data_IF_728758245029
#
_entry.id   IF_728758245029
#
_cell.length_a   1.000
_cell.length_b   1.000
_cell.length_c   1.000
_cell.angle_alpha   90.00
_cell.angle_beta   90.00
_cell.angle_gamma   90.00
#
_symmetry.space_group_name_H-M   'P 1'
#
loop_
_entity.id
_entity.type
_entity.pdbx_description
1 polymer ?
#
# COMPACT_ATOMS: atom_id res chain seq x y z
N UNK A 1 26.38 -14.48 -41.46
CA UNK A 1 26.75 -13.72 -40.55
C UNK A 1 25.27 -12.22 -40.66
N UNK A 2 25.16 -12.04 -41.39
CA UNK A 2 24.09 -10.34 -41.17
C UNK A 2 23.23 -11.27 -39.85
N UNK A 3 22.81 -12.33 -40.50
CA UNK A 3 21.26 -12.92 -39.72
C UNK A 3 21.25 -12.87 -38.61
N UNK A 4 22.61 -13.74 -37.53
CA UNK A 4 22.90 -13.80 -36.97
C UNK A 4 22.55 -12.40 -35.74
N UNK A 5 23.60 -11.09 -36.37
CA UNK A 5 23.69 -10.09 -35.82
C UNK A 5 22.15 -9.66 -35.11
N UNK A 6 21.08 -10.02 -36.64
CA UNK A 6 19.87 -9.51 -36.48
C UNK A 6 19.17 -10.13 -35.23
N UNK A 7 19.44 -11.20 -35.40
CA UNK A 7 18.59 -12.09 -34.09
C UNK A 7 18.87 -11.68 -32.70
N UNK A 8 20.55 -11.33 -32.94
CA UNK A 8 20.97 -10.68 -30.82
C UNK A 8 20.24 -9.56 -30.90
N UNK A 9 20.37 -8.53 -31.89
CA UNK A 9 19.89 -7.51 -31.95
C UNK A 9 18.58 -7.40 -31.27
N UNK A 10 17.13 -8.12 -32.29
CA UNK A 10 16.37 -8.48 -32.06
C UNK A 10 15.95 -9.29 -30.44
N UNK A 11 16.41 -10.16 -30.25
CA UNK A 11 16.52 -10.48 -28.88
C UNK A 11 16.71 -9.43 -27.80
N UNK A 12 18.06 -9.07 -28.07
CA UNK A 12 18.33 -7.89 -27.15
C UNK A 12 17.46 -6.80 -26.64
N UNK A 13 16.59 -6.39 -27.93
CA UNK A 13 15.52 -5.21 -28.11
C UNK A 13 14.89 -5.62 -26.92
N UNK A 14 14.09 -7.13 -27.11
CA UNK A 14 13.06 -7.58 -26.58
C UNK A 14 13.17 -7.92 -25.65
N UNK A 15 14.47 -8.42 -25.00
CA UNK A 15 14.66 -8.10 -23.47
C UNK A 15 14.85 -6.95 -22.91
N UNK A 16 15.59 -5.96 -23.47
CA UNK A 16 15.62 -4.35 -23.12
C UNK A 16 14.10 -4.55 -22.60
N UNK A 17 13.39 -4.26 -23.42
CA UNK A 17 11.78 -3.66 -23.52
C UNK A 17 10.69 -4.75 -22.37
N UNK A 18 11.60 -5.97 -22.23
CA UNK A 18 10.70 -6.69 -21.34
C UNK A 18 10.42 -6.29 -19.98
N UNK A 19 12.22 -5.85 -20.02
CA UNK A 19 12.71 -5.35 -18.85
C UNK A 19 13.19 -4.11 -18.12
N UNK A 20 12.37 -3.13 -19.25
CA UNK A 20 11.94 -1.89 -19.34
C UNK A 20 10.93 -1.65 -18.75
N UNK A 21 9.76 -2.54 -19.31
CA UNK A 21 8.05 -2.19 -18.90
C UNK A 21 7.95 -2.75 -17.60
N UNK A 22 8.61 -3.85 -17.12
CA UNK A 22 8.45 -4.54 -15.87
C UNK A 22 9.00 -3.91 -14.50
N UNK A 23 10.60 -2.89 -14.67
CA UNK A 23 10.79 -2.03 -14.29
C UNK A 23 10.73 -0.49 -14.10
N UNK A 24 9.60 0.04 -15.11
CA UNK A 24 9.24 1.60 -15.25
C UNK A 24 8.28 0.93 -13.68
N UNK A 25 8.15 1.90 -12.56
CA UNK A 25 7.24 2.41 -12.11
C UNK A 25 6.94 3.97 -12.21
N UNK A 26 6.99 4.39 -13.53
CA UNK A 26 7.29 5.70 -13.60
C UNK A 26 5.85 5.90 -14.14
N UNK A 27 4.80 5.87 -14.22
CA UNK A 27 3.19 6.04 -14.96
C UNK A 27 2.53 5.84 -13.63
N UNK A 28 2.60 6.34 -12.16
CA UNK A 28 1.69 7.07 -11.48
C UNK A 28 1.99 8.13 -11.56
N UNK A 29 2.32 9.15 -11.99
CA UNK A 29 2.30 10.19 -12.13
C UNK A 29 0.82 10.97 -12.08
N UNK A 30 0.29 10.33 -10.41
CA UNK A 30 -0.56 11.56 -9.90
C UNK A 30 -0.32 12.24 -9.05
N UNK A 31 -0.82 13.88 -9.39
CA UNK A 31 -0.45 14.83 -8.09
C UNK A 31 0.03 15.23 -7.07
N UNK A 32 0.72 15.15 -6.94
CA UNK A 32 0.55 16.09 -5.60
C UNK A 32 1.61 17.68 -5.49
N UNK A 33 1.53 18.71 -5.61
CA UNK A 33 2.15 19.80 -5.68
C UNK A 33 2.47 20.81 -4.41
N UNK A 34 3.25 20.43 -3.68
CA UNK A 34 3.19 21.56 -2.68
C UNK A 34 4.94 21.08 -1.45
N UNK A 35 5.12 22.02 -1.06
CA UNK A 35 6.55 22.18 -0.47
C UNK A 35 6.93 21.48 0.81
N UNK A 36 8.02 20.83 1.06
CA UNK A 36 8.49 19.99 2.08
C UNK A 36 7.90 20.30 3.50
N UNK A 37 7.99 18.64 3.77
CA UNK A 37 8.14 17.98 4.74
C UNK A 37 8.82 16.55 4.58
N UNK A 38 9.50 16.61 4.92
CA UNK A 38 10.14 14.61 4.67
C UNK A 38 9.00 13.95 5.64
N UNK A 39 8.16 12.68 4.69
CA UNK A 39 7.43 11.97 4.85
C UNK A 39 7.97 10.91 4.70
N UNK A 40 8.09 9.69 5.46
CA UNK A 40 8.66 8.70 5.02
C UNK A 40 7.40 7.47 3.88
N UNK A 41 8.14 6.53 3.19
CA UNK A 41 6.94 6.35 2.10
C UNK A 41 5.85 5.96 3.30
N UNK A 42 4.88 6.73 2.96
CA UNK A 42 3.58 6.16 3.65
C UNK A 42 3.42 4.71 2.87
N UNK A 43 3.44 3.79 3.79
CA UNK A 43 3.02 2.57 3.77
C UNK A 43 2.20 2.31 3.56
N UNK A 44 1.35 2.36 2.29
CA UNK A 44 0.02 2.12 2.27
C UNK A 44 -0.87 1.14 2.47
N UNK A 45 -0.44 0.16 3.40
CA UNK A 45 -0.74 -0.74 4.68
C UNK A 45 -2.61 -0.05 5.25
N UNK A 46 -3.33 -0.61 4.77
CA UNK A 46 -4.55 -0.51 4.74
C UNK A 46 -5.29 -1.88 5.57
N UNK A 47 -5.77 -1.13 6.63
CA UNK A 47 -5.82 -2.01 8.16
C UNK A 47 -7.81 -1.72 8.31
N UNK A 48 -8.15 -3.06 8.63
CA UNK A 48 -9.62 -3.11 8.17
C UNK A 48 -10.07 -2.68 9.53
N UNK A 49 -11.38 -2.10 9.92
CA UNK A 49 -11.97 -1.80 11.59
C UNK A 49 -13.09 -2.95 11.46
N UNK A 50 -12.47 -3.70 12.73
CA UNK A 50 -13.34 -4.47 13.30
C UNK A 50 -14.38 -4.26 13.53
N UNK A 51 -15.05 -2.93 13.72
CA UNK A 51 -16.57 -2.40 13.93
C UNK A 51 -17.61 -2.40 12.54
N UNK A 52 -16.92 -1.87 11.73
CA UNK A 52 -17.47 -1.12 10.77
C UNK A 52 -16.90 -1.76 9.20
N UNK A 53 -15.84 -2.62 9.15
CA UNK A 53 -15.55 -3.17 7.92
C UNK A 53 -15.02 -2.18 7.05
N UNK A 54 -14.41 -0.79 7.48
CA UNK A 54 -13.90 0.16 6.33
C UNK A 54 -12.45 0.04 6.32
N UNK A 55 -11.58 0.08 5.12
CA UNK A 55 -10.65 -0.14 5.67
C UNK A 55 -9.67 1.29 5.60
N UNK A 56 -8.83 1.77 6.05
CA UNK A 56 -8.17 3.10 6.58
C UNK A 56 -6.89 2.60 6.63
N UNK A 57 -5.94 3.70 6.24
CA UNK A 57 -4.42 3.68 6.24
C UNK A 57 -3.86 3.85 7.72
N UNK A 58 -3.14 2.73 7.88
CA UNK A 58 -2.68 2.26 9.21
C UNK A 58 -1.91 3.52 10.06
N UNK A 59 -1.83 4.79 9.40
CA UNK A 59 -1.10 5.31 9.78
C UNK A 59 -1.94 7.21 10.11
N UNK A 60 -3.21 6.57 9.75
CA UNK A 60 -3.89 7.52 10.49
C UNK A 60 -5.39 6.61 11.36
N UNK A 61 -5.19 5.30 11.40
CA UNK A 61 -6.13 4.73 11.76
C UNK A 61 -6.00 5.24 13.46
N UNK A 62 -6.80 4.99 14.35
CA UNK A 62 -6.78 5.73 15.94
C UNK A 62 -6.22 3.54 16.18
N UNK A 63 -5.24 3.91 16.95
CA UNK A 63 -4.77 2.34 17.43
C UNK A 63 -5.19 2.26 19.07
N UNK A 64 -5.70 1.02 19.19
CA UNK A 64 -6.30 0.79 20.69
C UNK A 64 -5.88 -0.47 20.61
N UNK A 65 -5.18 -0.42 22.07
CA UNK A 65 -4.56 -1.75 22.87
C UNK A 65 -5.13 -2.37 23.67
N UNK A 66 -5.61 -3.94 23.76
CA UNK A 66 -6.61 -4.63 24.35
C UNK A 66 -6.05 -5.82 24.42
N UNK A 67 -6.09 -6.48 25.66
CA UNK A 67 -5.83 -7.99 25.64
C UNK A 67 -4.44 -9.03 25.01
N UNK A 68 -3.61 -7.25 24.81
CA UNK A 68 -1.96 -7.64 23.76
C UNK A 68 -2.09 -7.55 22.38
N UNK A 69 -3.37 -7.34 21.66
CA UNK A 69 -3.68 -7.20 20.28
C UNK A 69 -3.81 -5.65 20.44
N UNK A 70 -3.76 -5.23 19.27
CA UNK A 70 -3.84 -3.94 18.78
C UNK A 70 -4.94 -3.57 17.99
N UNK A 71 -5.79 -3.16 17.96
CA UNK A 71 -6.98 -3.13 16.84
C UNK A 71 -6.74 -1.40 16.49
N UNK A 72 -7.06 -1.39 15.24
CA UNK A 72 -7.03 -0.09 14.46
C UNK A 72 -8.29 0.34 13.92
N UNK A 73 -8.92 1.27 14.12
CA UNK A 73 -9.99 2.18 14.28
C UNK A 73 -10.27 3.14 13.24
N UNK A 74 -11.20 3.15 12.11
CA UNK A 74 -11.56 4.43 11.53
C UNK A 74 -11.63 6.10 11.93
N UNK A 75 -12.30 5.69 12.78
CA UNK A 75 -12.62 6.88 13.48
C UNK A 75 -12.97 6.58 15.37
N UNK A 76 -12.78 8.09 16.36
CA UNK A 76 -13.04 7.35 17.55
C UNK A 76 -14.38 6.52 18.20
N UNK A 77 -15.23 7.29 17.51
CA UNK A 77 -16.75 6.98 17.47
C UNK A 77 -17.01 4.94 17.18
N UNK A 78 -15.80 4.53 16.26
CA UNK A 78 -15.66 3.18 16.04
C UNK A 78 -15.02 2.46 17.34
N UNK A 79 -14.08 3.14 17.95
CA UNK A 79 -12.50 2.78 19.09
C UNK A 79 -14.18 2.80 20.35
N UNK A 80 -14.63 3.63 20.64
CA UNK A 80 -15.77 3.89 21.55
C UNK A 80 -16.94 2.70 21.60
N UNK A 81 -17.47 2.50 20.05
CA UNK A 81 -18.40 0.98 20.68
C UNK A 81 -17.46 0.32 20.33
N UNK A 82 -16.19 -0.13 19.64
CA UNK A 82 -15.62 -1.32 20.33
C UNK A 82 -14.94 -1.46 22.00
N UNK A 83 -14.65 -0.28 22.69
CA UNK A 83 -14.63 -0.66 23.98
C UNK A 83 -15.56 -0.60 25.01
N UNK A 84 -17.18 -0.76 24.30
CA UNK A 84 -18.52 -0.84 25.34
C UNK A 84 -18.93 -1.71 24.47
N UNK A 85 -18.29 -2.67 23.64
CA UNK A 85 -18.87 -4.15 23.00
C UNK A 85 -17.73 -5.07 23.36
N UNK A 86 -16.96 -5.20 24.66
CA UNK A 86 -15.92 -6.25 24.55
C UNK A 86 -16.57 -7.85 24.89
N UNK A 87 -16.13 -8.48 24.19
CA UNK A 87 -16.46 -9.80 23.97
C UNK A 87 -17.50 -10.75 23.15
N UNK A 88 -17.63 -11.06 21.89
CA UNK A 88 -18.14 -12.55 22.11
C UNK A 88 -17.15 -13.58 21.38
N UNK A 89 -15.70 -13.82 22.43
CA UNK A 89 -15.50 -15.19 21.99
C UNK A 89 -16.02 -16.39 22.23
N UNK A 90 -16.05 -16.86 20.59
CA UNK A 90 -16.93 -18.42 20.87
C UNK A 90 -15.33 -19.33 21.02
#
# INVERSE_FOLDING_TARGET
MIRFVVLAVLFYLAWRLLNGIIRNPSVRADKDSGPAAEDPPVQDVLVEDPVCHTLVPKHQAIRLRQDGTTYYFCSEACCDKFTDKPKEDE
#
